data_IF_042997075170
#
_entry.id   IF_042997075170
#
_cell.length_a   1.000
_cell.length_b   1.000
_cell.length_c   1.000
_cell.angle_alpha   90.00
_cell.angle_beta   90.00
_cell.angle_gamma   90.00
#
_symmetry.space_group_name_H-M   'P 1'
#
loop_
_entity.id
_entity.type
_entity.pdbx_description
1 polymer ?
#
# COMPACT_ATOMS: atom_id res chain seq x y z
N UNK A 1 -29.66 -3.90 4.87
CA UNK A 1 -30.06 -1.79 4.86
C UNK A 1 -28.49 -1.69 5.16
N UNK A 2 -28.21 -0.69 5.06
CA UNK A 2 -26.80 0.53 5.68
C UNK A 2 -27.21 0.34 6.71
N UNK A 3 -26.51 -0.17 7.51
CA UNK A 3 -26.76 -0.11 8.99
C UNK A 3 -26.61 1.37 9.25
N UNK A 4 -27.55 1.79 10.30
CA UNK A 4 -27.35 3.11 10.91
C UNK A 4 -26.04 3.19 11.51
N UNK A 5 -25.41 4.56 11.04
CA UNK A 5 -24.23 5.01 11.27
C UNK A 5 -24.30 6.18 11.90
N UNK A 6 -24.49 5.44 13.61
CA UNK A 6 -24.41 6.85 14.64
C UNK A 6 -22.74 6.78 14.87
N UNK A 7 -22.25 8.20 14.59
CA UNK A 7 -20.74 8.45 14.67
C UNK A 7 -20.49 8.57 15.76
N UNK A 8 -19.67 7.69 16.91
CA UNK A 8 -19.14 7.29 18.11
C UNK A 8 -18.05 8.00 17.95
N UNK A 9 -17.75 8.96 18.82
CA UNK A 9 -16.38 9.38 18.48
C UNK A 9 -15.58 8.60 19.81
N UNK A 10 -15.66 7.85 20.46
CA UNK A 10 -14.87 6.73 20.99
C UNK A 10 -14.39 6.04 20.11
N UNK A 11 -15.17 5.19 19.10
CA UNK A 11 -14.72 4.02 18.12
C UNK A 11 -13.98 5.01 17.00
N UNK A 12 -14.13 6.60 16.38
CA UNK A 12 -13.61 7.62 16.07
C UNK A 12 -12.29 7.61 16.33
N UNK A 13 -12.18 8.11 17.78
CA UNK A 13 -10.50 7.96 18.07
C UNK A 13 -9.61 6.22 18.62
N UNK A 14 -10.02 5.44 18.30
CA UNK A 14 -9.82 4.53 17.94
C UNK A 14 -9.07 4.23 17.08
N UNK A 15 -10.21 4.77 14.93
CA UNK A 15 -9.59 4.43 14.25
C UNK A 15 -8.83 5.41 13.97
N UNK A 16 -8.09 6.83 14.57
CA UNK A 16 -7.50 7.36 14.10
C UNK A 16 -6.00 7.35 13.70
N UNK A 17 -5.34 6.29 14.69
CA UNK A 17 -3.53 6.30 13.89
C UNK A 17 -3.84 5.35 12.48
N UNK A 18 -4.63 4.79 12.36
CA UNK A 18 -4.94 4.00 10.66
C UNK A 18 -5.25 5.37 10.11
N UNK A 19 -6.37 6.35 10.62
CA UNK A 19 -6.68 7.57 9.60
C UNK A 19 -5.06 8.13 9.15
N UNK A 20 -4.43 8.25 10.07
CA UNK A 20 -3.08 9.24 10.04
C UNK A 20 -2.33 8.74 9.47
N UNK A 21 -2.03 7.39 9.25
CA UNK A 21 -1.08 6.38 8.26
C UNK A 21 -1.70 6.27 6.85
N UNK A 22 -3.32 6.48 7.09
CA UNK A 22 -3.79 6.53 5.54
C UNK A 22 -3.25 7.74 5.04
N UNK A 23 -3.62 8.48 5.22
CA UNK A 23 -3.08 10.09 4.70
C UNK A 23 -1.56 10.10 4.44
N UNK A 24 -0.70 9.61 5.03
CA UNK A 24 0.28 9.84 4.92
C UNK A 24 0.58 8.80 4.00
N UNK A 25 0.36 7.85 3.35
CA UNK A 25 0.11 6.53 2.56
C UNK A 25 -0.43 7.52 1.14
N UNK A 26 -1.81 8.29 1.11
CA UNK A 26 -2.27 9.05 0.12
C UNK A 26 -1.44 10.03 -0.28
N UNK A 27 -0.90 11.02 0.85
CA UNK A 27 -0.28 12.27 0.57
C UNK A 27 1.44 11.88 -0.25
N UNK A 28 2.12 10.74 -0.10
CA UNK A 28 3.17 10.73 -0.19
C UNK A 28 2.91 9.55 -1.45
N UNK A 29 1.80 8.71 -1.52
CA UNK A 29 1.66 8.68 -3.15
C UNK A 29 2.01 9.54 -4.17
N UNK A 30 0.83 10.20 -3.92
CA UNK A 30 0.44 11.44 -4.35
C UNK A 30 1.83 12.29 -4.99
N UNK A 31 2.31 12.76 -3.94
CA UNK A 31 4.02 13.66 -4.10
C UNK A 31 5.01 12.10 -5.11
N UNK A 32 5.00 11.39 -4.61
CA UNK A 32 6.19 10.28 -5.75
C UNK A 32 5.61 10.56 -7.24
N UNK A 33 4.30 10.40 -7.66
CA UNK A 33 4.08 10.17 -8.67
C UNK A 33 3.96 11.94 -9.64
N UNK A 34 3.99 12.87 -8.26
CA UNK A 34 4.40 14.09 -9.01
C UNK A 34 5.71 13.96 -9.64
N UNK A 35 6.91 13.15 -8.76
CA UNK A 35 8.28 13.76 -9.29
C UNK A 35 8.93 12.18 -9.90
N UNK A 36 8.19 11.39 -10.22
CA UNK A 36 8.42 10.18 -10.62
C UNK A 36 7.35 9.92 -12.02
N UNK A 37 8.27 8.85 -12.64
CA UNK A 37 7.16 8.37 -13.94
C UNK A 37 5.91 6.93 -13.24
N UNK A 38 5.05 6.50 -13.80
CA UNK A 38 4.17 5.77 -13.25
C UNK A 38 4.57 4.71 -13.14
N UNK A 39 5.68 4.04 -13.66
CA UNK A 39 5.88 2.56 -14.33
C UNK A 39 7.19 2.59 -12.93
N UNK A 40 8.33 3.35 -12.48
CA UNK A 40 8.99 3.23 -11.54
C UNK A 40 7.98 3.44 -10.11
N UNK A 41 6.98 4.10 -10.32
CA UNK A 41 6.35 3.83 -8.93
C UNK A 41 5.84 2.62 -8.96
N UNK A 42 5.35 1.98 -9.74
CA UNK A 42 5.37 0.51 -9.50
C UNK A 42 6.49 -0.43 -9.23
N UNK A 43 7.36 0.14 -8.93
CA UNK A 43 9.30 -0.39 -8.60
C UNK A 43 8.83 -0.14 -7.15
N UNK A 44 8.57 1.27 -7.10
CA UNK A 44 9.12 1.84 -5.45
C UNK A 44 7.81 0.86 -4.76
N UNK A 45 7.21 0.92 -5.01
CA UNK A 45 5.80 0.44 -4.51
C UNK A 45 6.06 -1.34 -4.22
N UNK A 46 6.23 -2.12 -4.61
CA UNK A 46 7.23 -3.28 -4.34
C UNK A 46 7.91 -3.12 -2.83
N UNK A 47 8.36 -2.39 -2.73
CA UNK A 47 8.86 -2.29 -1.40
C UNK A 47 8.01 -2.60 -0.08
N UNK A 48 7.15 -2.33 -0.90
CA UNK A 48 5.90 -2.47 0.35
C UNK A 48 5.57 -3.70 0.87
N UNK A 49 6.20 -4.62 0.40
CA UNK A 49 6.24 -6.30 0.55
C UNK A 49 7.41 -6.77 1.51
N UNK A 50 8.76 -5.62 1.32
CA UNK A 50 9.91 -5.97 1.79
C UNK A 50 9.42 -5.20 3.70
N UNK A 51 8.55 -4.29 3.35
CA UNK A 51 8.40 -3.16 4.60
C UNK A 51 7.26 -4.26 5.36
N UNK A 52 6.24 -4.86 4.65
CA UNK A 52 4.91 -5.55 5.24
C UNK A 52 6.11 -7.16 6.36
N UNK A 53 6.52 -7.77 5.76
CA UNK A 53 7.53 -8.72 6.30
C UNK A 53 8.58 -7.97 7.63
N UNK A 54 8.77 -7.17 7.36
CA UNK A 54 9.92 -6.31 8.40
C UNK A 54 8.73 -6.01 9.72
N UNK A 55 8.03 -5.23 9.20
CA UNK A 55 7.24 -5.11 10.25
C UNK A 55 6.08 -5.97 10.90
N UNK A 56 5.68 -6.84 10.60
CA UNK A 56 5.17 -8.61 10.94
C UNK A 56 5.97 -9.13 11.94
N UNK A 57 7.07 -9.04 11.71
CA UNK A 57 8.44 -9.81 12.39
C UNK A 57 8.71 -8.52 13.49
N UNK A 58 8.90 -7.39 13.03
CA UNK A 58 8.35 -6.56 14.25
C UNK A 58 7.59 -6.02 15.55
N UNK A 59 6.25 -6.00 14.53
CA UNK A 59 5.15 -5.23 15.58
C UNK A 59 4.31 -6.43 15.86
N UNK A 60 4.19 -7.26 14.93
CA UNK A 60 3.85 -8.64 15.30
C UNK A 60 4.47 -10.44 15.68
N UNK A 61 5.78 -9.95 15.34
CA UNK A 61 6.78 -11.07 16.27
C UNK A 61 6.72 -12.37 15.63
N UNK A 62 6.29 -12.11 14.26
CA UNK A 62 6.26 -13.35 13.12
C UNK A 62 7.46 -13.86 12.81
N UNK A 63 7.40 -14.75 12.95
CA UNK A 63 8.88 -15.74 12.71
C UNK A 63 8.95 -15.62 10.80
N UNK A 64 9.71 -15.34 10.66
CA UNK A 64 9.63 -15.33 8.96
C UNK A 64 10.84 -16.34 8.09
N UNK A 65 10.36 -17.05 7.27
CA UNK A 65 11.09 -18.25 6.80
C UNK A 65 12.44 -18.02 6.19
N UNK A 66 13.36 -18.41 6.06
CA UNK A 66 14.80 -18.13 5.39
C UNK A 66 13.94 -17.55 3.73
N UNK A 67 13.49 -18.64 2.83
CA UNK A 67 12.80 -18.54 1.90
C UNK A 67 12.31 -17.33 1.27
N UNK A 68 11.42 -16.11 2.49
CA UNK A 68 10.78 -15.05 2.20
C UNK A 68 12.08 -14.34 2.56
N UNK A 69 12.59 -14.31 3.50
CA UNK A 69 13.93 -13.10 3.48
C UNK A 69 14.81 -13.34 2.07
N UNK A 70 15.20 -14.53 1.25
CA UNK A 70 15.60 -14.40 -0.24
C UNK A 70 14.71 -13.33 -0.63
N UNK A 71 13.24 -14.08 -1.12
CA UNK A 71 12.26 -12.91 -1.59
C UNK A 71 12.50 -11.58 -1.56
N UNK A 72 12.82 -11.12 -0.35
CA UNK A 72 12.72 -9.87 -0.31
C UNK A 72 14.14 -9.16 -0.75
N UNK A 73 15.44 -10.22 -0.45
CA UNK A 73 16.70 -9.71 -1.16
C UNK A 73 16.57 -9.57 -2.38
N UNK A 74 15.66 -10.61 -3.32
CA UNK A 74 15.54 -10.02 -4.89
C UNK A 74 14.82 -8.65 -5.07
N UNK A 75 13.91 -8.49 -4.58
CA UNK A 75 12.99 -7.22 -4.61
C UNK A 75 13.77 -5.65 -4.25
N UNK A 76 14.76 -6.09 -3.32
CA UNK A 76 15.78 -5.17 -3.07
C UNK A 76 16.65 -4.94 -3.75
N UNK A 77 17.65 -6.07 -4.13
CA UNK A 77 18.00 -5.81 -5.81
C UNK A 77 17.74 -5.19 -6.74
N UNK A 78 16.29 -5.62 -7.38
CA UNK A 78 15.36 -5.34 -8.63
C UNK A 78 14.85 -3.82 -8.04
N UNK A 79 14.73 -3.53 -7.05
CA UNK A 79 14.74 -2.49 -6.56
C UNK A 79 15.76 -0.98 -7.08
N UNK A 80 17.26 -1.56 -6.35
CA UNK A 80 18.22 -0.98 -6.57
C UNK A 80 18.85 -0.75 -7.89
N UNK A 81 18.50 -2.10 -8.89
CA UNK A 81 19.19 -1.84 -10.38
C UNK A 81 17.82 -0.94 -11.19
N UNK A 82 16.84 -0.76 -10.47
CA UNK A 82 15.71 -0.17 -11.20
C UNK A 82 16.30 1.30 -10.90
N UNK A 83 16.86 1.98 -9.59
CA UNK A 83 17.06 3.45 -9.45
C UNK A 83 18.42 3.77 -10.36
N UNK A 84 18.99 2.64 -10.00
CA UNK A 84 20.37 2.65 -10.88
C UNK A 84 19.90 2.95 -12.83
N UNK A 85 18.79 2.44 -13.13
CA UNK A 85 18.75 2.22 -14.01
C UNK A 85 18.19 3.74 -14.66
N UNK A 86 17.01 4.27 -13.93
CA UNK A 86 16.68 5.37 -13.77
C UNK A 86 17.57 6.63 -13.75
N UNK A 87 18.46 6.68 -13.29
CA UNK A 87 19.73 7.22 -12.64
C UNK A 87 20.71 7.27 -14.31
N UNK A 88 20.76 6.21 -14.63
CA UNK A 88 21.59 6.57 -15.90
C UNK A 88 20.61 7.03 -17.45
N UNK A 89 19.21 7.03 -17.52
CA UNK A 89 18.26 7.67 -17.82
C UNK A 89 18.22 9.12 -17.74
N UNK A 90 18.53 9.45 -16.69
CA UNK A 90 18.87 10.98 -16.09
C UNK A 90 17.10 11.69 -15.36
N UNK A 91 16.19 10.51 -15.53
CA UNK A 91 14.69 11.01 -14.82
C UNK A 91 15.06 10.93 -13.53
N UNK A 92 15.76 10.31 -12.72
CA UNK A 92 16.18 10.09 -11.17
C UNK A 92 16.26 11.48 -10.93
N UNK A 93 14.76 11.10 -9.39
CA UNK A 93 14.40 12.52 -8.91
C UNK A 93 14.38 11.33 -7.23
N UNK A 94 15.40 12.12 -6.68
CA UNK A 94 15.83 11.63 -5.20
C UNK A 94 14.85 11.93 -4.33
N UNK A 95 14.15 13.28 -4.31
CA UNK A 95 12.70 13.39 -3.63
C UNK A 95 11.55 12.42 -4.02
N UNK A 96 11.24 11.63 -4.81
CA UNK A 96 10.42 10.76 -5.61
C UNK A 96 11.19 9.78 -5.13
N UNK A 97 11.87 9.62 -5.07
CA UNK A 97 12.89 7.79 -4.49
C UNK A 97 11.95 8.08 -3.36
N UNK A 98 12.35 8.95 -2.32
CA UNK A 98 12.20 9.30 -0.98
C UNK A 98 10.54 9.43 -0.48
N UNK A 99 9.68 9.69 -1.40
CA UNK A 99 8.26 9.34 -0.81
C UNK A 99 8.21 8.26 -1.71
N UNK A 100 8.30 8.09 -2.51
CA UNK A 100 8.21 6.06 -2.58
C UNK A 100 8.23 5.09 -1.70
N UNK A 101 9.55 5.35 -1.09
CA UNK A 101 9.70 4.71 -0.01
C UNK A 101 8.87 4.94 0.96
N UNK A 102 8.90 6.14 1.90
CA UNK A 102 7.88 6.34 2.53
C UNK A 102 6.31 6.35 2.07
N UNK A 103 6.00 6.06 1.22
CA UNK A 103 4.52 5.91 0.38
C UNK A 103 4.87 4.20 0.94
N UNK A 104 5.56 3.21 0.34
CA UNK A 104 5.98 2.14 0.81
C UNK A 104 5.36 1.57 2.06
N UNK A 105 6.17 2.15 2.90
CA UNK A 105 5.86 2.14 4.80
C UNK A 105 4.71 2.56 5.03
N UNK A 106 4.07 3.52 4.77
CA UNK A 106 2.94 4.02 4.88
C UNK A 106 1.50 3.04 4.49
N UNK A 107 1.73 2.21 3.42
CA UNK A 107 1.17 1.28 2.80
C UNK A 107 0.74 0.19 3.76
N UNK A 108 2.26 -0.18 3.79
CA UNK A 108 1.99 -1.37 5.12
C UNK A 108 1.77 -1.12 6.39
N UNK A 109 2.25 -0.08 6.70
CA UNK A 109 1.53 0.30 7.96
C UNK A 109 0.29 0.02 7.71
N UNK A 110 -0.76 0.68 6.97
CA UNK A 110 -2.02 1.13 6.76
C UNK A 110 -2.21 -0.63 6.84
N UNK A 111 -1.78 -1.52 5.97
CA UNK A 111 -2.75 -3.36 6.23
C UNK A 111 -2.44 -3.42 7.31
N UNK A 112 -1.12 -2.88 7.98
CA UNK A 112 -1.35 -3.80 9.63
C UNK A 112 -2.25 -3.17 10.73
N UNK A 113 -2.53 -1.71 10.43
CA UNK A 113 -3.46 -1.22 11.44
C UNK A 113 -4.92 -1.41 11.06
N UNK A 114 -5.20 -1.62 9.57
CA UNK A 114 -6.50 -1.73 9.18
C UNK A 114 -6.60 -3.31 9.60
N UNK A 115 -6.13 -4.52 9.84
CA UNK A 115 -6.43 -5.83 10.43
C UNK A 115 -6.03 -5.26 12.22
N UNK A 116 -5.57 -4.96 12.47
CA UNK A 116 -5.38 -4.33 14.16
C UNK A 116 -6.86 -3.62 14.57
N UNK A 117 -7.21 -2.61 13.94
CA UNK A 117 -8.55 -1.89 13.82
C UNK A 117 -9.66 -2.78 13.43
N UNK A 118 -10.03 -3.81 12.47
CA UNK A 118 -10.95 -4.04 12.13
C UNK A 118 -11.73 -4.68 13.20
N UNK A 119 -11.60 -5.39 14.07
CA UNK A 119 -12.30 -5.84 15.20
C UNK A 119 -12.64 -4.81 16.34
N UNK A 120 -12.39 -3.52 15.85
CA UNK A 120 -12.95 -2.86 16.96
C UNK A 120 -13.68 -1.69 16.27
N UNK A 121 -14.56 -2.16 15.11
CA UNK A 121 -15.82 -1.88 14.65
C UNK A 121 -16.44 -3.54 13.83
N UNK A 122 -16.68 -3.77 14.50
CA UNK A 122 -17.63 -5.41 14.38
C UNK A 122 -16.79 -6.29 13.35
N UNK A 123 -15.74 -5.97 12.36
CA UNK A 123 -15.45 -6.48 11.67
C UNK A 123 -16.30 -5.94 10.42
N UNK A 124 -16.68 -5.11 10.43
CA UNK A 124 -17.28 -4.60 9.43
C UNK A 124 -16.24 -3.21 8.29
N UNK A 125 -16.08 -3.78 7.45
CA UNK A 125 -15.31 -2.80 6.30
C UNK A 125 -15.91 -1.28 6.31
N UNK A 126 -17.38 -1.25 5.92
CA UNK A 126 -18.06 -0.61 5.61
C UNK A 126 -18.02 0.61 6.67
N UNK A 127 -18.43 -0.06 7.90
CA UNK A 127 -17.49 0.78 9.35
C UNK A 127 -16.57 1.55 8.69
N UNK A 128 -15.25 0.75 9.00
CA UNK A 128 -14.07 0.96 9.02
C UNK A 128 -13.48 1.97 8.26
N UNK A 129 -14.30 2.18 6.47
CA UNK A 129 -13.90 3.33 5.74
C UNK A 129 -14.47 4.19 6.32
N UNK A 130 -16.10 4.23 6.45
CA UNK A 130 -16.77 5.46 6.80
C UNK A 130 -15.54 5.99 7.88
N UNK A 131 -15.25 5.62 9.12
CA UNK A 131 -14.62 6.39 10.06
C UNK A 131 -12.94 6.72 9.76
N UNK A 132 -12.92 5.67 8.84
CA UNK A 132 -11.08 6.07 8.05
C UNK A 132 -11.10 7.93 7.12
N UNK A 133 -12.41 7.29 6.38
CA UNK A 133 -12.39 8.60 5.53
C UNK A 133 -13.17 9.99 6.19
N UNK A 134 -14.17 10.03 7.18
CA UNK A 134 -14.43 11.22 8.06
C UNK A 134 -13.01 11.60 8.70
N UNK A 135 -12.39 10.56 9.40
CA UNK A 135 -10.65 11.35 9.77
C UNK A 135 -10.27 11.91 9.06
N UNK A 136 -10.17 10.99 7.79
CA UNK A 136 -9.27 11.43 6.73
C UNK A 136 -9.69 13.19 5.89
N UNK A 137 -10.47 13.33 6.18
CA UNK A 137 -10.75 14.74 5.55
C UNK A 137 -10.92 15.92 6.83
N UNK A 138 -11.00 15.58 8.12
CA UNK A 138 -10.48 16.59 8.92
C UNK A 138 -9.06 16.60 9.26
N UNK A 139 -8.40 14.99 9.17
CA UNK A 139 -6.82 15.33 9.30
C UNK A 139 -6.22 15.68 8.11
N UNK A 140 -6.55 15.60 6.53
CA UNK A 140 -6.47 16.34 5.48
C UNK A 140 -6.29 17.83 5.33
N UNK A 141 -6.81 19.05 6.09
CA UNK A 141 -7.25 19.97 6.65
C UNK A 141 -5.67 20.93 7.20
N UNK A 142 -5.33 20.13 8.38
CA UNK A 142 -4.24 20.59 8.92
C UNK A 142 -2.73 20.26 8.04
N UNK A 143 -2.57 19.40 7.34
CA UNK A 143 -1.48 18.70 6.00
C UNK A 143 -1.63 19.59 5.33
N UNK A 144 -2.95 19.95 4.21
CA UNK A 144 -2.78 21.14 3.66
C UNK A 144 -2.45 22.38 4.27
N UNK A 145 -2.29 22.96 5.30
CA UNK A 145 -2.19 23.98 6.16
C UNK A 145 -0.46 24.08 5.76
N UNK A 146 -0.40 23.01 6.10
CA UNK A 146 1.54 22.61 6.86
C UNK A 146 2.36 22.72 5.32
N UNK A 147 2.03 22.02 4.27
CA UNK A 147 2.07 21.98 3.10
C UNK A 147 2.04 23.38 2.38
N UNK A 148 1.33 24.28 2.59
CA UNK A 148 1.02 25.58 1.61
C UNK A 148 -0.02 25.08 0.67
N UNK A 149 -0.84 24.08 0.78
CA UNK A 149 -1.43 23.88 -1.09
C UNK A 149 -2.67 24.68 -1.01
N UNK A 150 -2.60 25.38 0.59
CA UNK A 150 -4.26 26.24 0.29
C UNK A 150 -3.01 27.74 -1.08
N UNK A 151 -2.06 27.66 -0.52
CA UNK A 151 -1.65 28.98 -1.91
C UNK A 151 -1.62 28.31 -2.87
N UNK A 152 -1.65 27.45 -3.56
CA UNK A 152 -1.44 26.80 -4.76
C UNK A 152 -2.85 26.78 -5.45
N UNK A 153 -4.22 26.43 -4.64
CA UNK A 153 -5.14 26.68 -4.54
C UNK A 153 -5.80 27.94 -4.74
N UNK A 154 -5.90 28.88 -4.23
CA UNK A 154 -5.87 30.47 -4.68
C UNK A 154 -5.56 30.33 -5.79
N UNK A 155 -4.24 30.09 -6.59
CA UNK A 155 -3.50 30.67 -7.71
C UNK A 155 -4.19 29.60 -8.36
N UNK A 156 -4.58 28.56 -8.56
CA UNK A 156 -5.40 27.35 -9.49
C UNK A 156 -6.52 28.10 -10.12
N UNK A 157 -6.11 28.92 -11.76
CA UNK A 157 -6.88 29.22 -12.48
C UNK A 157 -8.34 28.42 -12.93
N UNK A 158 -8.40 26.76 -12.62
CA UNK A 158 -9.53 26.13 -13.03
C UNK A 158 -10.28 25.06 -11.93
N UNK A 159 -9.74 26.44 -10.54
CA UNK A 159 -10.40 25.38 -9.50
C UNK A 159 -12.08 26.30 -10.27
N UNK A 160 -12.48 26.88 -10.49
CA UNK A 160 -14.29 27.59 -11.15
C UNK A 160 -14.65 26.29 -12.20
N UNK A 161 -13.77 25.67 -13.00
CA UNK A 161 -14.45 24.96 -14.13
C UNK A 161 -14.95 23.65 -13.71
N UNK A 162 -16.05 23.63 -14.34
CA UNK A 162 -17.05 22.18 -14.22
C UNK A 162 -16.26 21.11 -14.78
N UNK A 163 -15.63 21.35 -15.73
CA UNK A 163 -14.50 20.39 -16.08
C UNK A 163 -13.78 19.65 -15.40
N UNK A 164 -13.10 20.56 -14.05
CA UNK A 164 -12.00 20.11 -13.15
C UNK A 164 -13.10 19.32 -12.43
N UNK A 165 -14.12 20.15 -11.36
CA UNK A 165 -14.61 19.41 -10.53
C UNK A 165 -15.50 18.07 -11.19
N UNK A 166 -15.76 17.67 -12.17
CA UNK A 166 -16.58 16.49 -12.88
C UNK A 166 -15.20 15.00 -12.66
N UNK A 167 -13.96 16.03 -13.23
CA UNK A 167 -12.81 15.26 -13.03
C UNK A 167 -12.21 14.21 -11.62
N UNK A 168 -12.57 15.67 -10.63
CA UNK A 168 -12.52 15.47 -9.09
C UNK A 168 -13.52 14.39 -8.54
N UNK A 169 -14.47 14.53 -8.89
CA UNK A 169 -15.73 13.57 -8.59
C UNK A 169 -15.46 12.24 -9.06
N UNK A 170 -15.33 12.39 -10.41
CA UNK A 170 -15.11 11.16 -11.02
C UNK A 170 -13.97 10.38 -10.17
N UNK A 171 -12.74 11.29 -10.28
CA UNK A 171 -12.01 10.17 -9.29
C UNK A 171 -12.18 10.11 -7.63
N UNK A 172 -12.52 11.07 -7.29
CA UNK A 172 -13.29 10.43 -5.69
C UNK A 172 -14.33 9.02 -5.69
N UNK A 173 -15.13 9.10 -6.88
CA UNK A 173 -15.90 7.71 -6.88
C UNK A 173 -15.53 6.68 -7.02
N UNK A 174 -13.99 6.22 -7.99
CA UNK A 174 -13.83 5.54 -8.34
C UNK A 174 -11.96 5.30 -7.27
N UNK A 175 -11.73 6.35 -6.43
CA UNK A 175 -10.90 5.98 -5.13
C UNK A 175 -11.45 5.36 -4.23
N UNK A 176 -12.91 6.03 -3.83
CA UNK A 176 -13.93 5.32 -2.92
C UNK A 176 -14.20 3.78 -3.13
N UNK A 177 -14.63 3.50 -4.23
CA UNK A 177 -14.78 2.40 -5.26
C UNK A 177 -13.77 1.19 -4.97
N UNK A 178 -12.30 1.47 -5.30
CA UNK A 178 -11.37 0.59 -5.02
C UNK A 178 -11.25 0.50 -3.55
N UNK A 179 -10.93 1.43 -3.00
CA UNK A 179 -10.54 1.39 -1.00
C UNK A 179 -12.00 0.73 -0.60
N UNK A 180 -13.42 0.92 -1.34
CA UNK A 180 -13.84 -0.21 -0.47
C UNK A 180 -13.77 -1.59 -1.66
N UNK A 181 -13.78 -1.77 -2.59
CA UNK A 181 -13.30 -3.23 -3.26
C UNK A 181 -11.91 -3.38 -2.58
N UNK A 182 -11.13 -3.22 -2.51
CA UNK A 182 -9.83 -3.64 -1.71
C UNK A 182 -9.97 -4.37 -0.51
N UNK A 183 -10.86 -3.01 0.46
CA UNK A 183 -11.08 -3.98 1.63
C UNK A 183 -12.11 -4.99 1.65
N UNK A 184 -12.87 -5.10 0.94
CA UNK A 184 -13.52 -6.39 0.56
C UNK A 184 -12.93 -7.70 0.17
N UNK A 185 -12.21 -7.56 -0.36
CA UNK A 185 -11.38 -8.41 -0.73
C UNK A 185 -10.51 -9.09 0.18
N UNK A 186 -9.92 -7.83 0.84
CA UNK A 186 -8.97 -8.32 2.04
C UNK A 186 -9.64 -9.39 3.10
N UNK A 187 -11.48 -9.03 3.42
CA UNK A 187 -12.67 -9.85 4.10
C UNK A 187 -12.74 -11.05 3.71
N UNK A 188 -13.17 -11.09 2.12
CA UNK A 188 -13.66 -12.45 1.13
C UNK A 188 -12.54 -12.88 0.71
N UNK A 189 -11.35 -12.69 0.88
CA UNK A 189 -9.93 -13.55 0.04
C UNK A 189 -8.92 -13.93 1.49
N UNK A 190 -8.05 -14.71 1.02
CA UNK A 190 -6.58 -14.33 1.92
C UNK A 190 -6.26 -13.26 1.57
N UNK A 191 -5.58 -12.64 3.05
CA UNK A 191 -4.63 -11.48 2.51
C UNK A 191 -3.23 -12.23 1.53
N UNK A 192 -3.01 -13.43 1.31
CA UNK A 192 -2.32 -13.95 0.37
C UNK A 192 -2.82 -13.00 -1.32
N UNK A 193 -3.90 -14.08 -1.36
CA UNK A 193 -4.84 -13.76 -2.68
C UNK A 193 -5.08 -12.10 -2.81
N UNK A 194 -5.25 -10.97 -1.90
CA UNK A 194 -5.04 -9.47 -1.93
C UNK A 194 -3.61 -9.38 -2.55
N UNK A 195 -2.61 -9.85 -1.77
CA UNK A 195 -0.86 -9.96 -2.38
C UNK A 195 -0.99 -10.18 -3.75
N UNK A 196 -1.30 -11.71 -4.42
CA UNK A 196 -1.03 -11.55 -5.61
C UNK A 196 -1.70 -11.13 -6.68
N UNK A 197 -3.03 -10.70 -6.65
CA UNK A 197 -3.75 -9.67 -7.15
C UNK A 197 -3.58 -8.10 -7.41
N UNK A 198 -2.83 -8.26 -6.06
CA UNK A 198 -1.64 -6.51 -6.29
C UNK A 198 -0.48 -6.93 -7.25
N UNK A 199 0.28 -7.50 -7.18
CA UNK A 199 1.64 -7.49 -7.69
C UNK A 199 1.10 -7.53 -9.29
N UNK A 200 -0.23 -8.62 -9.64
CA UNK A 200 -0.44 -9.05 -11.02
C UNK A 200 -1.18 -7.03 -11.76
N UNK A 201 -2.21 -6.73 -10.96
CA UNK A 201 -2.21 -5.09 -10.64
C UNK A 201 -0.99 -4.56 -11.07
N UNK A 202 -0.26 -4.31 -10.48
CA UNK A 202 1.59 -3.59 -10.71
C UNK A 202 1.76 -3.85 -11.97
N UNK A 203 2.20 -4.91 -12.00
CA UNK A 203 2.67 -5.72 -13.36
C UNK A 203 1.82 -5.27 -14.77
N UNK A 204 0.41 -4.97 -14.86
CA UNK A 204 -0.20 -4.62 -15.93
C UNK A 204 -0.02 -3.36 -15.96
N UNK A 205 -0.13 -2.44 -14.83
CA UNK A 205 -0.02 -0.95 -15.18
C UNK A 205 1.51 -0.52 -15.38
N UNK A 206 2.15 -1.44 -14.90
CA UNK A 206 3.83 -1.13 -15.28
C UNK A 206 3.94 -1.07 -16.87
N UNK A 207 3.17 -2.35 -17.88
CA UNK A 207 3.02 -2.43 -19.02
C UNK A 207 2.10 -1.38 -19.53
N UNK A 208 1.00 -0.94 -19.50
CA UNK A 208 0.28 -0.33 -19.87
C UNK A 208 0.94 1.07 -19.44
N UNK A 209 1.68 1.60 -18.56
CA UNK A 209 2.21 2.94 -18.32
C UNK A 209 3.16 3.21 -19.48
N UNK A 210 4.08 2.06 -19.41
CA UNK A 210 4.93 2.11 -20.47
C UNK A 210 4.99 2.04 -22.18
N UNK A 211 3.78 1.19 -22.15
CA UNK A 211 3.26 1.55 -23.63
C UNK A 211 2.30 2.49 -23.93
N UNK A 212 1.74 3.29 -22.94
CA UNK A 212 0.34 4.17 -23.17
C UNK A 212 1.57 6.20 -23.00
N UNK A 213 2.60 6.12 -22.30
CA UNK A 213 3.36 6.90 -22.35
C UNK A 213 4.79 7.05 -23.25
N UNK A 214 4.63 5.97 -24.20
CA UNK A 214 5.42 6.13 -25.26
C UNK A 214 6.68 5.93 -24.93
N UNK A 215 7.31 5.14 -23.59
CA UNK A 215 8.83 4.95 -22.52
C UNK A 215 9.64 4.41 -23.48
N UNK A 216 10.86 4.80 -23.67
CA UNK A 216 12.00 3.68 -24.26
C UNK A 216 12.85 3.04 -22.99
N UNK A 217 12.45 2.21 -22.50
CA UNK A 217 13.24 1.42 -21.40
C UNK A 217 14.17 0.63 -21.74
N UNK A 218 15.08 0.59 -21.34
CA UNK A 218 16.40 -0.18 -21.37
C UNK A 218 16.05 -2.04 -21.25
N UNK A 219 16.59 -2.97 -21.20
CA UNK A 219 16.49 -4.68 -21.06
C UNK A 219 16.84 -4.16 -19.03
N UNK A 220 17.48 -3.65 -18.95
CA UNK A 220 18.18 -3.71 -17.50
C UNK A 220 16.90 -3.22 -16.93
N UNK A 221 16.39 -2.07 -16.88
CA UNK A 221 14.95 -1.96 -16.58
C UNK A 221 13.43 -2.38 -16.26
N UNK A 222 13.79 -3.61 -17.83
CA UNK A 222 12.54 -4.38 -17.34
C UNK A 222 13.19 -5.93 -16.46
N UNK A 223 14.29 -5.85 -16.72
CA UNK A 223 14.82 -7.00 -15.55
C UNK A 223 14.92 -6.77 -14.25
N UNK A 224 15.06 -5.04 -13.80
CA UNK A 224 14.28 -5.04 -12.35
C UNK A 224 13.18 -4.90 -12.09
N UNK A 225 12.55 -4.94 -13.07
CA UNK A 225 10.79 -4.87 -12.58
C UNK A 225 10.55 -6.69 -12.75
N UNK A 226 10.75 -7.05 -13.69
CA UNK A 226 10.74 -8.57 -13.43
C UNK A 226 11.60 -9.07 -11.97
N UNK A 227 12.37 -9.04 -11.32
CA UNK A 227 12.82 -9.32 -10.63
C UNK A 227 12.13 -8.80 -9.13
N UNK A 228 11.41 -8.13 -9.69
CA UNK A 228 10.91 -6.83 -8.26
C UNK A 228 9.79 -7.88 -8.10
N UNK A 229 8.60 -7.60 -9.33
CA UNK A 229 7.40 -8.56 -9.16
C UNK A 229 7.88 -9.59 -9.25
N UNK A 230 8.78 -10.68 -9.39
CA UNK A 230 8.81 -11.70 -9.23
C UNK A 230 9.24 -12.19 -8.03
N UNK A 231 10.28 -11.79 -7.41
CA UNK A 231 10.12 -11.82 -5.80
C UNK A 231 9.24 -11.58 -5.10
N UNK A 232 8.25 -10.68 -5.56
CA UNK A 232 6.85 -10.13 -4.62
C UNK A 232 5.74 -11.32 -4.47
N UNK A 233 5.71 -11.58 -6.40
CA UNK A 233 5.02 -13.35 -6.61
C UNK A 233 5.69 -14.39 -5.03
N UNK A 234 7.19 -14.29 -5.45
CA UNK A 234 7.70 -15.79 -5.08
C UNK A 234 7.39 -15.47 -3.17
N UNK A 235 7.81 -14.16 -2.73
CA UNK A 235 7.06 -14.36 -1.10
C UNK A 235 5.78 -14.40 -0.75
N UNK A 236 4.90 -14.14 -1.92
CA UNK A 236 3.54 -14.85 -1.87
C UNK A 236 3.19 -16.01 -1.64
N UNK A 237 4.14 -16.94 -2.75
CA UNK A 237 3.55 -18.17 -3.15
C UNK A 237 4.60 -18.93 -1.06
N UNK A 238 5.99 -18.46 -0.99
CA UNK A 238 6.39 -19.29 0.25
C UNK A 238 5.47 -19.00 1.45
N UNK A 239 5.28 -17.93 1.77
CA UNK A 239 4.07 -17.60 2.52
C UNK A 239 2.41 -18.04 2.76
N UNK A 240 2.24 -18.66 1.31
CA UNK A 240 1.52 -19.11 1.15
C UNK A 240 1.33 -20.67 1.53
N UNK A 241 2.65 -21.25 1.32
CA UNK A 241 2.76 -22.47 1.63
C UNK A 241 3.32 -22.90 3.58
N UNK A 242 4.01 -21.57 3.97
CA UNK A 242 3.93 -21.91 5.36
C UNK A 242 2.45 -21.53 5.98
N UNK A 243 1.36 -21.22 5.44
CA UNK A 243 0.58 -21.03 6.04
C UNK A 243 -0.34 -22.15 6.15
N UNK A 244 -0.33 -22.66 4.67
CA UNK A 244 -0.99 -24.30 4.58
C UNK A 244 -0.11 -25.28 5.58
N UNK A 245 1.44 -25.38 5.61
CA UNK A 245 1.79 -26.20 6.56
C UNK A 245 1.12 -26.39 7.78
N UNK A 246 1.09 -25.03 8.88
CA UNK A 246 0.68 -24.84 10.16
C UNK A 246 -1.05 -24.90 10.35
N UNK A 247 -1.78 -25.45 8.81
CA UNK A 247 -3.09 -25.58 9.22
C UNK A 247 -3.16 -27.60 9.12
N UNK A 248 -2.12 -28.03 8.27
CA UNK A 248 -2.11 -29.61 8.17
C UNK A 248 -1.23 -30.20 9.47
N UNK A 249 -0.58 -29.41 9.94
CA UNK A 249 -0.23 -30.08 11.62
C UNK A 249 -0.20 -28.93 12.67
N UNK A 250 -1.77 -29.21 13.41
CA UNK A 250 -2.17 -29.14 14.29
C UNK A 250 -1.23 -29.09 15.47
N UNK A 251 -0.19 -30.39 15.76
CA UNK A 251 0.48 -30.87 16.78
C UNK A 251 2.02 -29.98 17.42
N UNK A 252 1.90 -28.98 16.54
CA UNK A 252 2.75 -27.66 16.77
C UNK A 252 2.44 -26.70 17.80
N UNK A 253 1.56 -26.31 17.63
CA UNK A 253 0.33 -25.40 18.68
C UNK A 253 0.65 -25.89 19.51
N UNK A 254 0.89 -27.20 20.33
CA UNK A 254 0.73 -28.32 21.26
C UNK A 254 2.30 -27.76 21.89
N UNK A 255 3.48 -28.26 21.63
CA UNK A 255 4.46 -27.82 21.64
C UNK A 255 4.91 -26.21 22.24
N UNK A 256 4.53 -25.35 21.57
CA UNK A 256 5.14 -24.13 21.58
C UNK A 256 3.87 -23.47 23.06
N UNK A 257 3.03 -23.81 23.15
CA UNK A 257 2.33 -23.73 24.65
C UNK A 257 2.86 -24.44 25.72
N UNK A 258 3.37 -25.41 25.83
CA UNK A 258 4.03 -25.75 26.80
C UNK A 258 5.68 -25.72 26.73
N UNK A 259 6.35 -25.32 25.90
CA UNK A 259 7.46 -24.50 26.45
C UNK A 259 7.71 -22.85 26.54
N UNK A 260 6.65 -21.96 26.66
CA UNK A 260 6.39 -21.00 27.18
C UNK A 260 5.61 -20.59 28.65
N UNK A 261 5.19 -21.79 29.21
CA UNK A 261 4.83 -22.32 30.71
C UNK A 261 5.48 -22.21 31.81
N UNK A 262 6.34 -21.15 32.16
CA UNK A 262 6.52 -21.20 32.95
C UNK A 262 6.92 -19.33 33.45
#
# INVERSE_FOLDING_TARGET
GLPTLRLDPKVSRSVLPLSAVFIGMVTSNNLCLKHVGVAFYNVGRSLTTVFNVLLSYLLLKQTTSLYALLACGVIIGGFWLGVDQEGAEGTLSWTGIFFGILASLCVSLNAIYTKKVLPVVDGSIWRLTFYNNVNACVLFFPLMLLLGEFRTLYHFDKLGSPSFWGMMTLGGVFGFAIGYVTGLQIKFTSPLTHNVSGTAKACAQTVLAVIYFEETKSLLWWTSNLMVLGGSFAYTWVKGLEMRKVQEDPNVKSCERNETGV
#
